data_IF_562262426189
#
_entry.id   IF_562262426189
#
_cell.length_a   1.000
_cell.length_b   1.000
_cell.length_c   1.000
_cell.angle_alpha   90.00
_cell.angle_beta   90.00
_cell.angle_gamma   90.00
#
_symmetry.space_group_name_H-M   'P 1'
#
loop_
_entity.id
_entity.type
_entity.pdbx_description
1 polymer ?
#
# COMPACT_ATOMS: atom_id res chain seq x y z
N UNK A 1 -0.71 -4.67 25.77
CA UNK A 1 -1.06 -4.52 24.36
C UNK A 1 -1.51 -6.23 24.09
N UNK A 2 -2.67 -6.33 23.95
CA UNK A 2 -3.17 -7.69 23.44
C UNK A 2 -2.87 -8.10 21.77
N UNK A 3 -2.36 -9.25 21.58
CA UNK A 3 -2.00 -9.56 20.66
C UNK A 3 -3.18 -9.86 19.55
N UNK A 4 -3.88 -8.70 18.94
CA UNK A 4 -4.82 -8.98 18.07
C UNK A 4 -4.91 -10.27 17.19
N UNK A 5 -6.08 -10.70 17.15
CA UNK A 5 -5.89 -12.43 15.98
C UNK A 5 -5.79 -11.54 14.88
N UNK A 6 -4.98 -11.91 14.11
CA UNK A 6 -5.15 -11.52 12.41
C UNK A 6 -5.87 -13.18 12.24
N UNK A 7 -7.40 -13.19 12.69
CA UNK A 7 -8.47 -13.58 11.66
C UNK A 7 -8.75 -13.21 10.75
N UNK A 8 -8.75 -13.79 9.30
CA UNK A 8 -9.08 -12.78 7.94
C UNK A 8 -10.48 -12.82 7.18
N UNK A 9 -11.00 -12.01 8.69
CA UNK A 9 -13.13 -11.97 8.37
C UNK A 9 -13.31 -10.29 7.45
N UNK A 10 -13.58 -10.73 6.96
CA UNK A 10 -14.49 -9.51 6.10
C UNK A 10 -14.50 -8.31 7.12
N UNK A 11 -14.82 -8.17 8.20
CA UNK A 11 -14.78 -7.67 8.96
C UNK A 11 -13.35 -6.36 9.58
N UNK A 12 -12.58 -6.86 9.02
CA UNK A 12 -11.23 -5.69 9.27
C UNK A 12 -11.50 -4.74 8.32
N UNK A 13 -12.31 -4.37 6.81
CA UNK A 13 -12.90 -3.36 6.41
C UNK A 13 -13.73 -2.36 7.13
N UNK A 14 -14.67 -3.24 7.66
CA UNK A 14 -16.07 -2.78 8.27
C UNK A 14 -15.51 -1.93 9.58
N UNK A 15 -14.56 -2.53 10.23
CA UNK A 15 -13.95 -1.92 11.44
C UNK A 15 -12.73 -0.83 10.92
N UNK A 16 -12.32 -0.82 9.81
CA UNK A 16 -11.79 0.22 9.47
C UNK A 16 -12.08 1.31 8.80
N UNK A 17 -13.70 1.16 8.28
CA UNK A 17 -14.13 2.04 7.59
C UNK A 17 -15.22 2.66 9.33
N UNK A 18 -15.51 1.92 9.85
CA UNK A 18 -16.72 2.53 10.99
C UNK A 18 -15.41 3.42 11.93
N UNK A 19 -13.97 3.29 11.96
CA UNK A 19 -13.09 3.74 12.74
C UNK A 19 -12.82 5.29 11.88
N UNK A 20 -12.49 5.08 11.05
CA UNK A 20 -12.64 6.45 9.52
C UNK A 20 -13.84 7.14 9.99
N UNK A 21 -14.67 6.67 9.38
CA UNK A 21 -16.57 7.68 9.78
C UNK A 21 -16.70 8.82 11.21
N UNK A 22 -15.85 7.84 12.64
CA UNK A 22 -15.70 7.83 14.01
C UNK A 22 -14.42 9.15 14.01
N UNK A 23 -13.22 8.78 13.52
CA UNK A 23 -12.02 9.44 13.37
C UNK A 23 -11.14 9.07 13.95
N UNK A 24 -11.54 8.41 14.60
CA UNK A 24 -10.09 6.78 15.64
C UNK A 24 -9.56 6.09 15.05
N UNK A 25 -9.07 6.64 13.88
CA UNK A 25 -8.29 5.57 13.45
C UNK A 25 -6.43 6.14 14.35
N UNK A 26 -6.39 4.86 14.05
CA UNK A 26 -4.79 5.19 14.98
C UNK A 26 -3.46 6.14 14.20
N UNK A 27 -2.58 6.42 14.35
CA UNK A 27 -1.53 7.08 13.95
C UNK A 27 -1.11 6.34 12.57
N UNK A 28 -0.82 5.13 12.63
CA UNK A 28 -0.33 4.75 11.68
C UNK A 28 -1.08 3.26 11.37
N UNK A 29 -2.21 3.26 10.11
CA UNK A 29 -2.83 2.03 10.10
C UNK A 29 -2.60 1.44 8.58
N UNK A 30 -2.61 0.29 8.74
CA UNK A 30 -2.24 -0.95 7.35
C UNK A 30 -3.38 -1.22 7.20
N UNK A 31 -4.27 -1.33 5.78
CA UNK A 31 -5.30 -2.07 5.37
C UNK A 31 -4.91 -2.68 4.35
N UNK A 32 -5.17 -3.87 4.17
CA UNK A 32 -4.77 -4.95 3.31
C UNK A 32 -6.24 -5.86 2.60
N UNK A 33 -6.22 -6.09 1.08
CA UNK A 33 -7.15 -6.82 0.97
C UNK A 33 -7.53 -7.97 1.00
N UNK A 34 -8.28 -8.94 0.86
CA UNK A 34 -8.68 -10.38 1.06
C UNK A 34 -7.91 -10.94 -0.29
N UNK A 35 -6.83 -11.53 0.22
CA UNK A 35 -6.33 -12.08 -1.15
C UNK A 35 -5.70 -13.82 -0.58
N UNK A 36 -6.47 -14.07 0.14
CA UNK A 36 -6.51 -15.49 1.09
C UNK A 36 -7.08 -16.71 0.20
N UNK A 37 -6.07 -18.01 -0.02
CA UNK A 37 -6.76 -18.85 -1.28
C UNK A 37 -7.74 -19.29 -1.06
N UNK A 38 -8.89 -19.49 -0.16
CA UNK A 38 -10.31 -19.58 -0.53
C UNK A 38 -11.14 -18.03 -0.77
N UNK A 39 -10.52 -17.05 -0.82
CA UNK A 39 -10.92 -16.20 -1.64
C UNK A 39 -10.88 -16.09 -2.87
N UNK A 40 -9.83 -16.45 -3.31
CA UNK A 40 -9.34 -16.34 -4.52
C UNK A 40 -9.74 -17.78 -5.41
N UNK A 41 -9.97 -18.53 -5.15
CA UNK A 41 -10.59 -19.81 -5.58
C UNK A 41 -12.07 -19.83 -5.35
N UNK A 42 -12.36 -18.98 -4.78
CA UNK A 42 -14.56 -18.37 -4.88
C UNK A 42 -14.35 -17.35 -5.26
N UNK A 43 -13.74 -16.86 -6.00
CA UNK A 43 -13.27 -15.37 -6.57
C UNK A 43 -14.12 -14.48 -6.06
N UNK A 44 -14.15 -14.14 -4.26
CA UNK A 44 -14.38 -13.51 -3.67
C UNK A 44 -13.17 -12.35 -2.99
N UNK A 45 -11.85 -12.88 -3.64
CA UNK A 45 -11.07 -11.96 -3.65
C UNK A 45 -10.99 -10.35 -3.72
N UNK A 46 -10.33 -9.33 -3.21
CA UNK A 46 -10.66 -7.99 -3.79
C UNK A 46 -9.41 -7.28 -3.61
N UNK A 47 -8.45 -8.12 -3.88
CA UNK A 47 -6.68 -7.66 -4.60
C UNK A 47 -6.31 -7.69 -6.10
N UNK A 48 -5.24 -7.30 -6.71
CA UNK A 48 -4.82 -7.31 -7.84
C UNK A 48 -4.17 -8.01 -7.66
N UNK A 49 -3.86 -9.05 -7.35
CA UNK A 49 -2.88 -10.34 -7.74
C UNK A 49 -3.46 -10.91 -9.07
N UNK A 50 -2.71 -11.76 -9.83
CA UNK A 50 -3.79 -12.71 -10.98
C UNK A 50 -4.09 -14.08 -10.13
N UNK A 51 -5.59 -14.14 -10.82
CA UNK A 51 -6.16 -14.87 -10.19
C UNK A 51 -7.19 -14.26 -9.65
N UNK A 52 -7.49 -13.00 -9.43
CA UNK A 52 -8.15 -11.91 -8.84
C UNK A 52 -9.04 -11.15 -9.27
N UNK A 53 -9.91 -10.64 -9.29
CA UNK A 53 -10.50 -9.43 -10.18
C UNK A 53 -9.98 -8.37 -10.06
N UNK A 54 -8.88 -7.80 -11.12
CA UNK A 54 -8.91 -6.09 -10.62
C UNK A 54 -9.98 -5.17 -10.58
N UNK A 55 -11.28 -5.74 -10.95
CA UNK A 55 -12.36 -4.92 -11.24
C UNK A 55 -13.02 -5.10 -9.29
N UNK A 56 -12.72 -6.03 -8.67
CA UNK A 56 -13.10 -6.40 -7.45
C UNK A 56 -11.65 -5.27 -6.81
N UNK A 57 -10.51 -5.49 -6.77
CA UNK A 57 -9.50 -4.94 -5.75
C UNK A 57 -9.96 -3.28 -6.44
N UNK A 58 -9.88 -2.56 -7.81
CA UNK A 58 -10.55 -1.01 -7.51
C UNK A 58 -11.84 -1.25 -6.83
N UNK A 59 -12.76 -1.93 -6.97
CA UNK A 59 -13.40 -1.53 -5.90
C UNK A 59 -13.58 -1.40 -4.72
N UNK A 60 -12.54 -2.22 -4.05
CA UNK A 60 -11.71 -2.17 -2.73
C UNK A 60 -11.07 -0.79 -2.42
N UNK A 61 -10.52 -0.38 -3.16
CA UNK A 61 -9.42 0.80 -3.36
C UNK A 61 -10.22 1.82 -3.23
N UNK A 62 -11.10 1.79 -4.06
CA UNK A 62 -12.55 3.31 -3.69
C UNK A 62 -12.86 3.12 -2.45
N UNK A 63 -13.35 1.70 -2.03
CA UNK A 63 -14.09 1.86 -0.70
C UNK A 63 -13.11 2.41 0.46
N UNK A 64 -11.92 2.09 0.11
CA UNK A 64 -10.97 2.58 1.03
C UNK A 64 -10.43 3.84 1.16
N UNK A 65 -10.24 4.53 -0.02
CA UNK A 65 -10.30 6.31 -0.30
C UNK A 65 -11.35 6.78 0.18
N UNK A 66 -12.33 6.59 -0.18
CA UNK A 66 -13.62 7.30 0.46
C UNK A 66 -13.71 7.22 1.92
N UNK A 67 -13.64 6.11 2.47
CA UNK A 67 -13.56 6.17 3.78
C UNK A 67 -12.88 6.93 4.58
N UNK A 68 -11.61 7.03 3.58
CA UNK A 68 -10.45 8.35 4.26
C UNK A 68 -10.61 9.51 4.41
N UNK A 69 -11.15 9.80 2.73
CA UNK A 69 -11.33 11.26 2.23
C UNK A 69 -12.67 11.42 3.16
N UNK A 70 -13.51 10.67 3.58
CA UNK A 70 -14.88 11.50 4.04
C UNK A 70 -14.62 11.25 6.00
N UNK A 71 -13.32 10.86 6.46
CA UNK A 71 -13.22 10.89 7.60
C UNK A 71 -13.06 12.07 8.09
N UNK A 72 -12.99 12.50 9.56
CA UNK A 72 -12.99 13.99 10.06
C UNK A 72 -11.53 13.95 10.10
N UNK A 73 -10.46 12.91 9.83
CA UNK A 73 -9.37 13.09 9.98
C UNK A 73 -8.63 13.52 8.77
N UNK A 74 -8.98 13.12 8.04
CA UNK A 74 -8.54 13.43 6.42
C UNK A 74 -7.63 14.89 6.18
N UNK A 75 -7.98 15.78 7.16
CA UNK A 75 -6.99 17.31 7.15
C UNK A 75 -5.94 17.07 7.06
N UNK A 76 -5.39 16.10 8.41
CA UNK A 76 -4.07 15.57 8.75
C UNK A 76 -3.43 13.88 8.06
N UNK A 77 -4.21 13.61 7.24
CA UNK A 77 -3.99 12.49 6.64
C UNK A 77 -3.55 12.37 5.50
N UNK A 78 -2.12 11.15 5.57
CA UNK A 78 -1.61 10.80 4.50
C UNK A 78 -1.77 9.47 4.04
N UNK A 79 -2.30 8.86 2.74
CA UNK A 79 -2.85 7.68 2.25
C UNK A 79 -2.08 7.11 1.38
N UNK A 80 -1.43 6.58 1.61
CA UNK A 80 -0.02 5.50 0.51
C UNK A 80 -0.93 4.61 -0.46
N UNK A 81 -1.40 4.36 -0.88
CA UNK A 81 -1.54 3.08 -2.10
C UNK A 81 -0.32 2.67 -2.74
N UNK A 82 0.37 1.81 -2.10
CA UNK A 82 1.28 0.52 -2.17
C UNK A 82 1.08 -0.58 -2.71
N UNK A 83 1.61 -1.39 -4.02
CA UNK A 83 1.84 -2.58 -4.60
C UNK A 83 2.83 -3.28 -3.93
N UNK A 84 2.54 -4.14 -3.53
CA UNK A 84 4.00 -4.88 -2.47
C UNK A 84 5.10 -5.11 -3.75
N UNK A 85 4.45 -6.07 -5.56
CA UNK A 85 5.37 -6.76 -5.91
C UNK A 85 4.58 -6.58 -7.88
N UNK A 86 5.37 -6.61 -8.62
CA UNK A 86 4.80 -6.95 -9.79
C UNK A 86 3.95 -7.50 -10.30
N UNK A 87 3.36 -8.71 -10.05
CA UNK A 87 2.24 -9.58 -9.95
C UNK A 87 2.71 -10.54 -10.95
N UNK A 88 4.17 -11.04 -11.07
CA UNK A 88 4.57 -11.44 -12.22
C UNK A 88 5.32 -10.59 -13.58
N UNK A 89 4.44 -9.88 -13.92
CA UNK A 89 4.75 -9.45 -15.40
C UNK A 89 6.33 -8.67 -15.58
N UNK A 90 6.74 -8.45 -16.95
CA UNK A 90 7.72 -8.23 -17.33
C UNK A 90 7.63 -6.79 -17.16
N UNK A 91 8.99 -5.97 -16.63
CA UNK A 91 9.10 -4.71 -16.88
C UNK A 91 10.62 -4.22 -17.86
N UNK A 92 10.40 -3.26 -18.74
CA UNK A 92 11.59 -3.21 -19.58
C UNK A 92 12.40 -2.22 -19.17
N UNK A 93 12.47 -1.66 -17.84
CA UNK A 93 13.38 -1.05 -17.11
C UNK A 93 14.28 -1.77 -16.35
N UNK A 94 15.35 -1.35 -16.36
CA UNK A 94 16.71 -2.42 -15.24
C UNK A 94 16.09 -1.69 -14.12
N UNK A 95 16.01 -3.12 -12.41
CA UNK A 95 15.97 -2.07 -11.34
C UNK A 95 17.42 -1.81 -11.32
N UNK A 96 17.35 -0.40 -10.81
CA UNK A 96 18.27 0.29 -10.39
C UNK A 96 18.81 -0.50 -8.65
N UNK A 97 20.52 0.10 -8.43
CA UNK A 97 21.21 -0.84 -7.39
C UNK A 97 20.83 0.70 -6.07
N UNK A 98 20.37 -0.38 -4.76
CA UNK A 98 20.67 0.80 -3.88
C UNK A 98 21.67 0.69 -2.51
N UNK A 99 22.20 1.29 -1.74
CA UNK A 99 23.13 0.60 -0.67
C UNK A 99 22.14 -0.14 0.39
N UNK A 100 22.81 -0.78 0.49
CA UNK A 100 22.31 -2.20 1.75
C UNK A 100 23.54 -2.67 2.28
N UNK A 101 23.29 -2.92 3.69
CA UNK A 101 24.17 -3.49 4.67
C UNK A 101 24.21 -4.72 5.00
N UNK A 102 23.40 -5.63 3.79
CA UNK A 102 23.71 -7.64 3.87
C UNK A 102 22.99 -7.91 5.47
N UNK A 103 22.58 -6.75 5.91
CA UNK A 103 22.02 -7.78 7.50
C UNK A 103 20.71 -8.81 7.24
N UNK A 104 21.06 -9.52 7.20
CA UNK A 104 20.14 -10.69 7.49
C UNK A 104 20.12 -11.58 8.42
N UNK A 105 19.70 -11.56 9.32
CA UNK A 105 19.65 -12.64 10.49
C UNK A 105 19.87 -14.01 10.34
N UNK A 106 19.58 -14.61 9.71
CA UNK A 106 19.56 -15.41 9.09
C UNK A 106 20.67 -16.38 8.77
N UNK A 107 21.22 -17.40 8.99
CA UNK A 107 22.34 -17.98 8.70
C UNK A 107 22.27 -18.27 7.12
N UNK A 108 23.35 -18.52 6.59
CA UNK A 108 23.40 -19.07 5.14
C UNK A 108 23.53 -17.69 4.13
N UNK A 109 23.91 -18.27 2.71
CA UNK A 109 24.12 -17.19 1.52
C UNK A 109 23.07 -16.58 1.52
N UNK A 110 23.05 -15.49 1.59
CA UNK A 110 22.20 -14.64 1.06
C UNK A 110 21.37 -13.43 -0.12
N UNK A 111 20.40 -13.36 -0.94
CA UNK A 111 20.37 -12.72 -2.04
C UNK A 111 21.17 -10.96 -2.05
N UNK A 112 21.60 -10.70 -3.02
CA UNK A 112 22.16 -9.76 -2.96
C UNK A 112 20.70 -8.26 -3.17
N UNK A 113 20.40 -7.69 -1.99
CA UNK A 113 19.41 -6.87 -1.62
C UNK A 113 19.61 -5.30 -1.78
N UNK A 114 20.71 -4.86 -2.19
CA UNK A 114 21.29 -4.16 -3.24
C UNK A 114 20.43 -3.70 -4.23
N UNK A 115 20.18 -5.00 -4.79
CA UNK A 115 18.81 -4.76 -6.21
C UNK A 115 17.15 -4.50 -5.54
N UNK A 116 17.07 -3.25 -5.99
CA UNK A 116 15.71 -3.26 -6.46
C UNK A 116 14.98 -4.61 -6.87
N UNK A 117 13.43 -4.47 -7.24
CA UNK A 117 12.78 -5.15 -7.78
C UNK A 117 12.39 -4.34 -8.89
N UNK A 118 11.28 -4.88 -9.80
CA UNK A 118 10.69 -4.65 -10.71
C UNK A 118 9.93 -3.23 -10.70
N UNK A 119 9.34 -2.26 -11.22
CA UNK A 119 8.59 -0.98 -10.82
C UNK A 119 6.93 -1.60 -10.43
N UNK A 120 6.44 -1.02 -9.18
CA UNK A 120 5.27 -1.21 -8.59
C UNK A 120 4.67 0.40 -9.24
N UNK A 121 3.38 0.40 -8.94
CA UNK A 121 2.84 1.42 -8.55
C UNK A 121 2.88 1.91 -7.22
N UNK A 122 2.71 3.51 -7.03
CA UNK A 122 2.71 4.03 -5.93
C UNK A 122 1.80 5.56 -6.11
N UNK A 123 0.99 5.40 -5.14
CA UNK A 123 -0.21 6.67 -5.29
C UNK A 123 -0.26 7.35 -3.85
N UNK A 124 0.52 9.02 -3.28
CA UNK A 124 0.40 9.78 -2.35
C UNK A 124 -0.91 9.98 -2.49
N UNK A 125 -1.96 10.11 -1.61
CA UNK A 125 -2.84 10.54 -1.11
C UNK A 125 -3.29 11.57 -0.33
N UNK A 126 -3.53 12.84 -0.40
CA UNK A 126 -3.39 13.99 1.01
C UNK A 126 -3.83 15.15 0.62
N UNK A 127 -4.55 16.05 1.79
CA UNK A 127 -4.71 17.69 0.97
C UNK A 127 -3.54 18.25 0.67
N UNK A 128 -2.31 17.34 1.40
CA UNK A 128 -1.25 18.26 0.56
C UNK A 128 -0.03 17.68 -0.45
N UNK A 129 -1.16 16.80 -1.32
CA UNK A 129 -0.49 15.93 -2.79
C UNK A 129 -0.74 17.02 -3.66
N UNK A 130 0.45 17.39 -4.35
CA UNK A 130 0.54 18.05 -6.24
C UNK A 130 -0.12 16.75 -6.61
N UNK A 131 -1.28 17.17 -7.82
CA UNK A 131 -1.47 16.50 -8.37
C UNK A 131 -0.48 16.41 -9.76
N UNK A 132 0.71 15.68 -9.49
CA UNK A 132 1.54 15.46 -10.87
C UNK A 132 2.11 14.22 -10.12
N UNK A 133 2.81 13.50 -11.65
CA UNK A 133 3.33 12.48 -11.35
C UNK A 133 5.20 13.00 -11.11
N UNK A 134 5.50 12.02 -9.88
CA UNK A 134 6.72 11.99 -9.21
C UNK A 134 8.28 11.80 -10.09
N UNK A 135 8.84 12.50 -10.17
CA UNK A 135 9.63 11.55 -11.88
C UNK A 135 11.24 11.94 -10.62
N UNK A 136 11.38 12.36 -9.84
CA UNK A 136 12.93 12.79 -9.01
C UNK A 136 13.66 11.64 -8.43
N UNK A 137 13.32 9.97 -8.55
CA UNK A 137 13.00 8.90 -8.14
C UNK A 137 14.18 8.14 -7.78
N UNK A 138 14.92 7.04 -7.46
CA UNK A 138 13.79 6.12 -7.11
C UNK A 138 13.48 6.76 -5.85
N UNK A 139 11.86 6.28 -5.57
CA UNK A 139 11.11 5.71 -4.70
C UNK A 139 10.61 4.09 -4.60
N UNK A 140 10.54 3.84 -3.25
CA UNK A 140 11.21 2.39 -2.89
C UNK A 140 9.89 2.10 -1.50
N UNK A 141 9.50 0.26 -1.30
CA UNK A 141 9.29 0.43 -0.22
C UNK A 141 9.64 0.93 0.56
N UNK A 142 11.12 0.93 1.50
CA UNK A 142 11.44 1.79 2.19
C UNK A 142 11.22 3.71 2.50
N UNK A 143 10.92 3.77 1.54
CA UNK A 143 10.62 5.25 1.62
C UNK A 143 9.51 5.36 2.20
N UNK A 144 8.26 4.70 2.46
CA UNK A 144 7.17 4.53 3.63
C UNK A 144 7.65 4.64 4.62
N UNK A 145 8.60 3.57 4.96
CA UNK A 145 9.22 3.50 6.16
C UNK A 145 9.99 5.10 6.71
N UNK A 146 10.97 5.39 5.44
CA UNK A 146 11.69 6.63 5.85
C UNK A 146 10.71 7.65 6.46
N UNK A 147 9.49 7.55 5.66
CA UNK A 147 8.65 9.14 6.26
C UNK A 147 7.96 8.86 7.29
N UNK A 148 7.67 7.60 8.05
CA UNK A 148 7.35 7.07 9.02
C UNK A 148 8.17 7.33 10.06
N UNK A 149 9.44 6.79 10.06
CA UNK A 149 10.63 7.21 11.16
C UNK A 149 10.89 9.03 11.41
N UNK A 150 11.31 9.38 10.16
CA UNK A 150 11.20 10.83 9.91
C UNK A 150 9.84 11.74 10.92
N UNK A 151 8.28 10.86 10.17
CA UNK A 151 7.57 11.60 10.86
C UNK A 151 7.47 11.94 12.43
N UNK A 152 8.02 10.53 13.31
CA UNK A 152 7.42 9.99 14.39
C UNK A 152 9.22 9.61 15.45
N UNK A 153 10.03 10.69 14.82
CA UNK A 153 11.60 10.79 15.22
C UNK A 153 12.24 8.99 15.48
N UNK A 154 11.96 8.68 14.66
CA UNK A 154 12.54 7.02 14.70
C UNK A 154 13.93 6.48 14.15
N UNK A 155 14.49 5.73 14.83
CA UNK A 155 15.95 5.22 14.50
C UNK A 155 15.55 4.69 13.03
N UNK A 156 16.17 4.62 12.19
CA UNK A 156 16.41 3.67 11.15
C UNK A 156 16.77 2.75 11.52
N UNK A 157 16.37 1.16 11.03
CA UNK A 157 16.59 -0.03 11.28
C UNK A 157 17.73 -0.65 10.41
N UNK A 158 18.38 -0.57 9.28
CA UNK A 158 19.00 -0.46 8.08
C UNK A 158 19.35 0.16 7.58
N UNK A 159 20.43 0.03 6.69
CA UNK A 159 21.06 1.14 5.81
C UNK A 159 19.66 0.76 5.02
N UNK A 160 19.15 0.30 3.99
CA UNK A 160 18.27 0.35 3.72
C UNK A 160 17.05 1.34 3.62
N UNK A 161 16.60 1.48 5.15
CA UNK A 161 15.57 2.60 5.14
C UNK A 161 16.18 4.63 5.08
N UNK A 162 17.56 3.75 5.79
CA UNK A 162 18.18 5.09 6.32
C UNK A 162 18.41 5.73 4.63
N UNK A 163 18.96 5.02 3.52
CA UNK A 163 19.43 5.35 2.49
C UNK A 163 17.98 6.07 1.38
N UNK A 164 16.86 5.73 2.33
CA UNK A 164 15.51 5.27 1.30
C UNK A 164 15.42 7.13 1.14
N UNK A 165 15.00 7.64 -0.09
CA UNK A 165 14.31 8.85 -0.16
C UNK A 165 12.85 9.10 0.59
N UNK A 166 12.89 10.04 1.58
CA UNK A 166 11.53 10.24 1.95
C UNK A 166 10.49 10.33 1.40
N UNK A 167 9.34 9.69 1.16
CA UNK A 167 8.00 9.76 0.84
C UNK A 167 7.29 11.16 0.85
N UNK A 168 7.82 11.71 2.27
CA UNK A 168 6.89 13.13 2.39
C UNK A 168 7.50 14.09 1.60
N UNK A 169 8.86 13.99 1.03
CA UNK A 169 9.17 14.53 -0.25
C UNK A 169 8.44 15.02 -1.41
N UNK A 170 7.10 14.18 -1.42
CA UNK A 170 6.37 14.02 -2.88
C UNK A 170 4.81 14.99 -2.19
N UNK A 171 5.12 15.60 -1.03
CA UNK A 171 4.22 16.41 -0.50
C UNK A 171 4.39 18.15 -0.37
N UNK A 172 3.35 18.71 -0.48
CA UNK A 172 3.37 20.58 -0.22
C UNK A 172 2.61 20.20 0.40
N UNK A 173 3.06 21.16 1.74
CA UNK A 173 2.43 21.35 2.48
C UNK A 173 1.94 22.87 2.64
N UNK A 174 2.30 23.29 1.67
CA UNK A 174 1.50 24.94 1.18
C UNK A 174 0.36 24.39 1.14
N UNK A 175 -0.30 23.62 0.45
CA UNK A 175 -1.47 23.05 -0.42
C UNK A 175 -2.31 22.66 0.51
N UNK A 176 -3.54 22.92 0.34
CA UNK A 176 -4.38 21.88 1.05
C UNK A 176 -5.83 21.65 0.24
N UNK A 177 -6.16 20.97 -0.14
CA UNK A 177 -6.74 20.56 -1.38
C UNK A 177 -7.65 19.61 -0.95
N UNK A 178 -9.26 19.98 -1.71
CA UNK A 178 -10.00 18.76 -1.02
C UNK A 178 -9.66 17.52 -1.96
N UNK A 179 -10.60 16.53 -1.39
CA UNK A 179 -10.13 14.76 -1.73
C UNK A 179 -11.28 15.47 -3.30
N UNK A 180 -10.45 14.36 -4.14
CA UNK A 180 -11.67 14.10 -5.84
C UNK A 180 -12.17 13.15 -5.29
N UNK A 181 -13.49 13.50 -6.16
CA UNK A 181 -14.35 12.88 -6.19
C UNK A 181 -14.71 11.49 -7.51
N UNK A 182 -14.78 10.28 -6.40
CA UNK A 182 -14.39 9.60 -7.35
C UNK A 182 -16.23 8.89 -8.42
N UNK A 183 -15.44 8.78 -9.75
CA UNK A 183 -16.93 7.93 -9.95
C UNK A 183 -17.85 6.81 -9.28
N UNK A 184 -19.14 7.00 -9.76
CA UNK A 184 -19.80 5.50 -9.42
C UNK A 184 -18.91 4.59 -10.14
N UNK A 185 -19.00 3.58 -9.13
CA UNK A 185 -18.30 1.99 -9.90
C UNK A 185 -18.84 1.01 -8.74
N UNK A 186 -19.52 0.00 -9.40
CA UNK A 186 -20.06 -1.04 -8.43
C UNK A 186 -18.92 -2.68 -8.94
N UNK A 187 -18.65 -3.39 -7.84
CA UNK A 187 -18.11 -4.48 -7.82
C UNK A 187 -18.35 -5.41 -8.81
N UNK A 188 -18.01 -6.03 -9.32
CA UNK A 188 -18.31 -7.31 -10.43
C UNK A 188 -18.82 -8.18 -9.50
N UNK A 189 -20.34 -9.40 -9.71
CA UNK A 189 -20.13 -10.36 -9.06
C UNK A 189 -18.70 -11.54 -9.15
N UNK A 190 -18.99 -11.89 -7.62
CA UNK A 190 -17.99 -13.14 -7.67
C UNK A 190 -18.11 -14.03 -8.79
N UNK A 191 -16.72 -14.16 -9.49
CA UNK A 191 -16.31 -15.17 -10.56
C UNK A 191 -15.26 -15.88 -9.82
N UNK A 192 -15.50 -17.05 -9.60
CA UNK A 192 -14.47 -18.09 -9.18
C UNK A 192 -13.34 -18.52 -10.29
N UNK A 193 -12.37 -18.48 -10.32
CA UNK A 193 -11.17 -18.77 -10.94
C UNK A 193 -11.25 -20.11 -11.60
N UNK A 194 -11.02 -20.11 -13.07
CA UNK A 194 -11.36 -22.06 -13.88
C UNK A 194 -9.89 -22.77 -12.89
N UNK A 195 -10.44 -23.89 -13.00
CA UNK A 195 -9.52 -25.31 -12.04
C UNK A 195 -8.18 -24.63 -12.84
N UNK A 196 -7.00 -25.01 -12.64
CA UNK A 196 -5.51 -24.77 -13.12
C UNK A 196 -6.17 -26.57 -13.71
N UNK A 197 -5.11 -26.32 -15.20
CA UNK A 197 -5.28 -27.59 -16.13
C UNK A 197 -4.29 -28.78 -15.16
N UNK A 198 -4.27 -29.37 -14.66
CA UNK A 198 -3.58 -30.17 -14.15
C UNK A 198 -2.41 -30.56 -15.21
#
# INVERSE_FOLDING_TARGET
IRPRDWSSDVCSSDLFCSAARQGTLPNLTIVEPDYTTPAEATGTSNDDHPWGSIRSGEAYIKRVYEAVTTSPQWGRTVFVLNFDEWGGFYDHVAPPKVPDDNRNPQPGPHPDYSQLGFRVPCVVISPWSPQTVVTDGPYEHCSVLRMIEWRWGLEPMTLRDRSAKNLAETLDFSLHRPPVRLPAFTAPPPVACPPQAS
#
